data_IF_418867077409
#
_entry.id   IF_418867077409
#
_cell.length_a   1.000
_cell.length_b   1.000
_cell.length_c   1.000
_cell.angle_alpha   90.00
_cell.angle_beta   90.00
_cell.angle_gamma   90.00
#
_symmetry.space_group_name_H-M   'P 1'
#
loop_
_entity.id
_entity.type
_entity.pdbx_description
1 polymer ?
#
# COMPACT_ATOMS: atom_id res chain seq x y z
N UNK A 1 -40.94 -50.13 33.48
CA UNK A 1 -40.56 -48.93 34.07
C UNK A 1 -39.09 -48.30 34.68
N UNK A 2 -38.71 -47.26 33.68
CA UNK A 2 -37.51 -46.54 34.02
C UNK A 2 -36.48 -47.12 32.85
N UNK A 3 -36.38 -46.27 32.01
CA UNK A 3 -35.59 -45.55 30.78
C UNK A 3 -34.47 -45.32 31.51
N UNK A 4 -32.97 -45.40 31.50
CA UNK A 4 -32.11 -44.54 32.17
C UNK A 4 -30.92 -44.93 31.10
N UNK A 5 -30.73 -43.99 30.03
CA UNK A 5 -29.63 -43.73 28.98
C UNK A 5 -28.40 -42.48 29.95
N UNK A 6 -27.45 -43.33 29.73
CA UNK A 6 -26.20 -42.25 30.18
C UNK A 6 -25.13 -42.44 28.78
N UNK A 7 -25.27 -41.15 28.31
CA UNK A 7 -24.30 -40.73 27.39
C UNK A 7 -22.35 -40.57 27.97
N UNK A 8 -22.19 -41.10 27.03
CA UNK A 8 -20.50 -41.09 26.98
C UNK A 8 -20.50 -39.84 26.15
N UNK A 9 -19.83 -38.49 26.82
CA UNK A 9 -19.32 -37.57 26.08
C UNK A 9 -18.01 -37.99 25.77
N UNK A 10 -17.55 -37.88 24.57
CA UNK A 10 -16.17 -38.08 24.36
C UNK A 10 -15.80 -36.49 24.35
N UNK A 11 -14.82 -35.86 24.93
CA UNK A 11 -13.89 -34.70 24.88
C UNK A 11 -13.02 -34.65 24.56
N UNK A 12 -13.34 -34.39 23.17
CA UNK A 12 -12.11 -34.09 22.26
C UNK A 12 -12.06 -32.30 22.83
N UNK A 13 -10.44 -32.31 23.32
CA UNK A 13 -10.22 -31.13 24.28
C UNK A 13 -9.18 -31.06 23.05
N UNK A 14 -9.56 -30.31 21.39
CA UNK A 14 -9.18 -29.44 20.14
C UNK A 14 -8.57 -27.89 20.97
N UNK A 15 -7.05 -28.42 21.15
CA UNK A 15 -6.02 -26.92 21.68
C UNK A 15 -6.07 -26.89 20.23
N UNK A 16 -7.09 -25.51 19.85
CA UNK A 16 -6.81 -24.98 18.86
C UNK A 16 -5.63 -23.83 19.19
N UNK A 17 -4.64 -24.34 18.20
CA UNK A 17 -3.34 -23.10 18.14
C UNK A 17 -4.26 -22.53 17.11
N UNK A 18 -4.69 -21.05 17.21
CA UNK A 18 -5.17 -20.20 16.61
C UNK A 18 -3.48 -19.29 16.36
N UNK A 19 -3.10 -19.96 15.62
CA UNK A 19 -1.68 -18.94 15.29
C UNK A 19 -2.23 -19.00 13.41
N UNK A 20 -2.45 -17.38 12.85
CA UNK A 20 -3.21 -16.99 12.04
C UNK A 20 -1.50 -16.83 11.25
N UNK A 21 -0.58 -18.03 10.55
CA UNK A 21 0.29 -17.79 10.05
C UNK A 21 -0.22 -16.90 8.19
N UNK A 22 -0.20 -16.21 8.27
CA UNK A 22 -0.08 -15.57 7.37
C UNK A 22 1.38 -15.63 6.24
N UNK A 23 1.16 -16.99 5.84
CA UNK A 23 2.48 -17.44 4.77
C UNK A 23 2.86 -16.03 4.19
N UNK A 24 4.15 -15.83 4.68
CA UNK A 24 4.93 -14.81 3.27
C UNK A 24 4.70 -14.86 2.21
N UNK A 25 4.37 -14.12 1.19
CA UNK A 25 4.53 -14.37 -0.10
C UNK A 25 5.47 -14.94 -0.68
N UNK A 26 5.15 -15.65 -2.03
CA UNK A 26 6.11 -16.26 -2.20
C UNK A 26 7.61 -15.27 -2.68
N UNK A 27 8.72 -15.76 -2.71
CA UNK A 27 9.68 -15.15 -3.19
C UNK A 27 9.33 -14.78 -4.70
N UNK A 28 9.71 -13.14 -4.85
CA UNK A 28 8.74 -12.76 -6.39
C UNK A 28 7.17 -12.27 -6.56
N UNK A 29 6.96 -12.26 -4.87
CA UNK A 29 5.90 -11.43 -5.06
C UNK A 29 6.13 -10.27 -4.72
N UNK A 30 5.33 -8.89 -5.38
CA UNK A 30 5.39 -7.50 -5.87
C UNK A 30 4.61 -7.47 -4.44
N UNK A 31 4.07 -7.76 -3.24
CA UNK A 31 3.36 -7.46 -2.23
C UNK A 31 4.65 -7.71 -0.90
N UNK A 32 5.39 -8.34 -0.48
CA UNK A 32 6.20 -8.98 -0.07
C UNK A 32 7.19 -7.81 0.82
N UNK A 33 7.24 -8.14 1.98
CA UNK A 33 8.47 -6.96 2.74
C UNK A 33 9.56 -7.36 2.52
N UNK A 34 10.36 -8.03 2.04
CA UNK A 34 11.79 -8.44 1.61
C UNK A 34 12.56 -6.97 1.63
N UNK A 35 13.60 -7.04 2.32
CA UNK A 35 14.73 -5.85 1.97
C UNK A 35 15.55 -6.17 0.73
N UNK A 36 15.91 -4.89 0.36
CA UNK A 36 17.04 -5.31 -0.40
C UNK A 36 16.48 -5.67 -1.95
N UNK A 37 14.83 -5.02 -1.99
CA UNK A 37 14.48 -5.39 -3.34
C UNK A 37 13.74 -4.40 -4.34
N UNK A 38 13.61 -4.61 -5.39
CA UNK A 38 13.14 -3.39 -6.10
C UNK A 38 12.00 -4.20 -6.87
N UNK A 39 10.73 -3.50 -6.59
CA UNK A 39 9.86 -3.74 -7.67
C UNK A 39 9.53 -2.92 -8.75
N UNK A 40 9.27 -2.85 -9.93
CA UNK A 40 8.79 -1.85 -10.78
C UNK A 40 7.32 -1.69 -10.76
N UNK A 41 6.54 -0.68 -10.53
CA UNK A 41 5.29 -0.20 -10.20
C UNK A 41 4.36 0.86 -10.87
N UNK A 42 3.38 0.47 -12.26
CA UNK A 42 2.78 1.40 -12.63
C UNK A 42 1.95 0.20 -13.71
N UNK A 43 1.42 1.40 -15.01
CA UNK A 43 0.66 0.93 -16.06
C UNK A 43 1.82 0.58 -17.12
N UNK A 44 3.17 1.03 -17.25
CA UNK A 44 3.90 0.37 -18.05
C UNK A 44 4.29 -0.93 -18.96
N UNK A 45 5.16 -1.14 -19.56
CA UNK A 45 6.01 -2.26 -19.85
C UNK A 45 7.01 -2.32 -18.65
N UNK A 46 6.58 -3.76 -18.07
CA UNK A 46 8.01 -3.94 -16.92
C UNK A 46 7.24 -3.54 -15.59
N UNK A 47 5.55 -3.01 -15.51
CA UNK A 47 5.08 -3.16 -14.20
C UNK A 47 4.90 -4.28 -13.36
N UNK A 48 5.39 -4.68 -12.02
CA UNK A 48 4.45 -6.44 -11.85
C UNK A 48 6.14 -7.02 -11.76
N UNK A 49 7.20 -6.40 -12.36
CA UNK A 49 9.09 -6.87 -12.16
C UNK A 49 9.25 -6.66 -10.96
N UNK A 50 9.62 -8.15 -9.86
CA UNK A 50 10.19 -7.93 -8.97
C UNK A 50 12.06 -8.34 -9.04
N UNK A 51 13.07 -7.83 -8.51
CA UNK A 51 14.05 -8.07 -8.84
C UNK A 51 14.85 -7.80 -7.54
N UNK A 52 16.05 -8.80 -6.93
CA UNK A 52 16.79 -8.00 -6.12
C UNK A 52 18.07 -6.68 -6.54
N UNK A 53 17.53 -5.68 -5.60
CA UNK A 53 18.07 -4.59 -5.85
C UNK A 53 19.82 -4.74 -6.31
N UNK A 54 19.56 -4.15 -6.99
CA UNK A 54 21.60 -4.45 -7.77
C UNK A 54 22.53 -3.58 -6.65
N UNK A 55 23.22 -4.23 -6.62
CA UNK A 55 25.02 -3.56 -5.61
C UNK A 55 25.41 -2.87 -6.93
N UNK A 56 26.68 -1.77 -6.34
CA UNK A 56 27.38 -1.04 -7.10
C UNK A 56 26.89 -0.25 -8.44
N UNK A 57 27.74 -0.52 -9.24
CA UNK A 57 27.09 0.16 -10.43
C UNK A 57 25.97 -0.29 -11.55
N UNK A 58 25.51 -1.75 -11.02
CA UNK A 58 24.83 -2.19 -11.81
C UNK A 58 23.24 -1.47 -11.63
N UNK A 59 22.34 -2.11 -13.06
CA UNK A 59 21.30 -0.95 -12.55
C UNK A 59 20.06 -2.39 -13.38
N UNK A 60 18.25 -1.97 -12.98
CA UNK A 60 17.64 -2.40 -13.50
C UNK A 60 17.55 -2.19 -14.81
N UNK A 61 17.50 -3.21 -15.82
CA UNK A 61 16.74 -2.79 -17.31
C UNK A 61 16.12 -2.97 -17.35
N UNK A 62 15.09 -1.69 -17.51
CA UNK A 62 13.62 -1.89 -17.81
C UNK A 62 13.53 -1.88 -19.72
N UNK A 63 11.91 -2.52 -19.65
CA UNK A 63 11.98 -2.39 -21.39
C UNK A 63 11.90 -1.72 -22.04
N UNK A 64 11.86 0.07 -21.60
CA UNK A 64 11.90 1.13 -22.18
C UNK A 64 13.18 1.62 -22.53
N UNK A 65 14.32 0.43 -22.21
CA UNK A 65 15.41 0.53 -22.12
C UNK A 65 16.41 1.50 -21.02
N UNK A 66 15.54 2.39 -20.50
CA UNK A 66 16.22 2.66 -19.28
C UNK A 66 16.98 1.95 -18.34
N UNK A 67 18.18 2.08 -18.06
CA UNK A 67 18.85 1.60 -17.09
C UNK A 67 18.71 2.74 -15.58
N UNK A 68 18.12 1.71 -14.69
CA UNK A 68 17.27 1.67 -13.25
C UNK A 68 18.28 1.70 -12.34
N UNK A 69 18.45 2.70 -11.43
CA UNK A 69 19.76 2.51 -10.35
C UNK A 69 19.24 3.21 -9.18
N UNK A 70 18.06 2.39 -8.35
CA UNK A 70 17.80 2.44 -7.32
C UNK A 70 18.08 2.96 -5.77
N UNK A 71 19.40 2.07 -6.07
CA UNK A 71 20.82 2.12 -5.18
C UNK A 71 21.66 3.81 -5.18
N UNK A 72 21.26 4.84 -6.18
CA UNK A 72 21.16 6.31 -6.25
C UNK A 72 20.62 7.24 -5.34
N UNK A 73 19.28 6.54 -5.23
CA UNK A 73 18.62 7.04 -4.02
C UNK A 73 18.18 6.34 -2.55
N UNK A 74 17.91 4.83 -2.73
CA UNK A 74 17.40 4.43 -1.68
C UNK A 74 18.68 4.09 -0.98
N UNK A 75 18.87 3.93 0.82
CA UNK A 75 19.84 3.20 1.53
C UNK A 75 19.97 2.02 1.00
N UNK A 76 21.17 1.38 1.06
CA UNK A 76 21.52 -0.11 1.11
C UNK A 76 20.85 -0.91 1.91
N UNK A 77 19.84 -2.29 1.39
CA UNK A 77 19.02 -2.99 2.22
C UNK A 77 17.99 -2.43 2.30
N UNK A 78 17.82 -1.10 1.79
CA UNK A 78 16.20 -0.64 1.68
C UNK A 78 15.58 -1.33 0.63
N UNK A 79 14.16 -1.30 0.56
CA UNK A 79 13.30 -1.85 -0.08
C UNK A 79 12.76 -0.45 -1.52
N UNK A 80 12.77 -0.79 -2.81
CA UNK A 80 12.72 0.26 -3.66
C UNK A 80 11.48 -0.26 -4.29
N UNK A 81 10.13 1.01 -4.37
CA UNK A 81 9.23 0.95 -5.74
C UNK A 81 10.07 1.87 -6.78
N UNK A 82 9.86 1.80 -7.80
CA UNK A 82 10.28 2.18 -9.03
C UNK A 82 9.15 2.18 -9.79
N UNK A 83 8.48 3.61 -9.83
CA UNK A 83 7.11 3.99 -10.34
C UNK A 83 7.51 4.56 -11.95
N UNK A 84 6.77 3.37 -12.81
CA UNK A 84 6.81 3.89 -14.34
C UNK A 84 5.78 4.40 -14.97
N UNK A 85 5.73 5.39 -16.22
CA UNK A 85 4.67 5.61 -16.68
C UNK A 85 4.36 4.69 -17.45
N UNK A 86 2.75 4.82 -18.37
CA UNK A 86 2.13 3.97 -19.01
C UNK A 86 3.27 3.69 -20.48
N UNK A 87 4.64 4.20 -20.84
CA UNK A 87 5.19 4.24 -21.66
C UNK A 87 7.08 3.37 -20.88
N UNK A 88 6.76 3.41 -20.13
CA UNK A 88 7.50 2.62 -18.92
C UNK A 88 8.92 3.54 -18.84
N UNK A 89 8.30 4.22 -18.78
CA UNK A 89 9.38 5.60 -18.05
C UNK A 89 9.28 5.57 -16.71
N UNK A 90 10.46 6.06 -15.87
CA UNK A 90 10.37 6.31 -14.43
C UNK A 90 10.37 7.43 -14.38
N UNK A 91 9.04 7.87 -13.65
CA UNK A 91 8.94 9.09 -12.97
C UNK A 91 8.99 9.26 -11.43
N UNK A 92 9.07 8.32 -10.53
CA UNK A 92 9.24 8.43 -9.03
C UNK A 92 10.05 7.36 -8.45
N UNK A 93 11.12 7.14 -7.55
CA UNK A 93 11.34 5.77 -6.69
C UNK A 93 11.08 6.00 -5.66
N UNK A 94 10.04 5.09 -4.98
CA UNK A 94 9.88 5.38 -3.39
C UNK A 94 10.91 4.47 -2.90
N UNK A 95 11.42 4.97 -1.43
CA UNK A 95 12.67 4.42 -0.37
C UNK A 95 11.98 3.87 0.37
N UNK A 96 12.08 2.58 0.95
CA UNK A 96 11.14 1.88 1.97
C UNK A 96 12.56 1.62 3.64
N UNK A 97 12.67 1.66 4.64
CA UNK A 97 13.37 1.32 5.53
C UNK A 97 13.37 -0.18 5.32
N UNK A 98 14.58 -0.93 6.00
CA UNK A 98 14.74 -2.76 6.20
C UNK A 98 14.01 -3.03 7.38
N UNK A 99 14.15 -3.75 7.67
CA UNK A 99 13.59 -4.12 9.30
C UNK A 99 12.63 -3.85 9.50
N UNK A 100 11.58 -3.58 9.40
CA UNK A 100 10.01 -3.59 10.03
C UNK A 100 10.10 -4.33 11.11
N UNK A 101 9.56 -3.42 12.31
CA UNK A 101 9.07 -4.53 13.44
C UNK A 101 7.61 -4.35 13.29
N UNK A 102 7.22 -6.07 14.07
CA UNK A 102 5.42 -5.74 14.34
C UNK A 102 5.24 -4.98 14.56
N UNK A 103 4.16 -4.60 14.27
CA UNK A 103 3.18 -3.25 15.04
C UNK A 103 2.45 -3.13 15.88
N UNK A 104 2.78 -2.19 16.99
CA UNK A 104 1.90 -2.45 18.59
C UNK A 104 0.90 -2.37 18.15
N UNK A 105 0.23 -3.07 18.35
CA UNK A 105 -2.19 -3.64 18.63
C UNK A 105 -1.96 -3.24 20.05
N UNK A 106 -2.62 -2.17 20.03
CA UNK A 106 -3.61 -1.51 21.74
C UNK A 106 -4.80 -2.84 21.47
N UNK A 107 -5.34 -2.50 23.34
CA UNK A 107 -6.01 -3.48 23.64
C UNK A 107 -7.65 -3.30 22.81
N UNK A 108 -7.83 -2.20 21.84
CA UNK A 108 -9.09 -1.92 20.95
C UNK A 108 -8.86 -2.33 19.61
N UNK A 109 -7.55 -3.20 20.01
CA UNK A 109 -7.51 -3.01 18.12
C UNK A 109 -6.72 -2.22 17.38
N UNK A 110 -6.56 -0.90 17.93
CA UNK A 110 -5.79 0.27 16.99
C UNK A 110 -4.24 0.19 17.31
N UNK A 111 -3.70 1.19 16.29
CA UNK A 111 -2.37 0.91 15.74
C UNK A 111 -1.73 2.31 16.07
N UNK A 112 -0.68 2.81 17.21
CA UNK A 112 -0.32 4.30 17.70
C UNK A 112 0.74 4.13 16.97
N UNK A 113 1.35 4.58 16.39
CA UNK A 113 3.02 4.78 15.56
C UNK A 113 3.05 6.36 15.48
N UNK A 114 4.66 6.67 15.53
CA UNK A 114 5.29 7.90 15.62
C UNK A 114 4.95 8.57 16.87
N UNK A 115 5.32 8.18 17.87
CA UNK A 115 5.53 8.70 19.00
C UNK A 115 7.02 9.46 19.25
N UNK A 116 7.97 8.89 18.37
CA UNK A 116 8.87 9.53 17.79
C UNK A 116 9.40 8.85 16.04
N UNK A 117 9.70 9.92 15.92
CA UNK A 117 10.07 9.96 14.07
C UNK A 117 10.83 8.62 13.66
N UNK A 118 10.81 8.17 12.54
CA UNK A 118 11.25 6.65 11.70
C UNK A 118 10.84 5.70 12.28
N UNK A 119 9.59 5.84 12.52
CA UNK A 119 9.06 4.42 12.83
C UNK A 119 8.47 3.85 11.69
N UNK A 120 8.82 2.06 11.78
CA UNK A 120 9.06 1.23 10.50
C UNK A 120 8.52 -0.12 11.12
N UNK A 121 7.35 -0.71 10.11
CA UNK A 121 6.27 -1.32 11.21
C UNK A 121 5.59 -2.15 9.87
N UNK A 122 5.56 -3.42 10.18
CA UNK A 122 5.16 -4.34 9.85
C UNK A 122 3.96 -4.85 10.22
N UNK A 123 2.40 -4.61 9.41
CA UNK A 123 1.46 -5.21 10.03
C UNK A 123 0.45 -6.67 9.54
N UNK A 124 0.15 -7.27 10.38
CA UNK A 124 -1.28 -8.87 9.65
C UNK A 124 -2.35 -7.55 9.60
N UNK A 125 -3.47 -8.43 10.41
CA UNK A 125 -4.48 -7.74 10.45
C UNK A 125 -5.04 -7.03 11.71
N UNK A 126 -5.25 -5.68 11.89
CA UNK A 126 -5.52 -4.71 12.63
C UNK A 126 -6.58 -4.25 12.58
N UNK A 127 -7.61 -4.70 13.64
CA UNK A 127 -9.17 -4.70 13.91
C UNK A 127 -9.56 -3.42 13.69
N UNK A 128 -8.92 -2.33 14.45
CA UNK A 128 -8.98 -0.91 14.84
C UNK A 128 -8.03 -0.07 13.37
N UNK A 129 -8.17 1.45 13.97
CA UNK A 129 -7.54 2.74 13.42
C UNK A 129 -5.95 2.44 13.30
N UNK A 130 -5.42 2.49 12.43
CA UNK A 130 -3.89 3.31 12.30
C UNK A 130 -3.70 4.96 12.00
N UNK A 131 -3.21 5.34 13.40
CA UNK A 131 -2.67 6.71 13.81
C UNK A 131 -1.46 6.63 13.88
N UNK A 132 -0.63 7.38 12.82
CA UNK A 132 0.47 7.74 12.40
C UNK A 132 1.22 9.31 13.27
N UNK A 133 1.92 9.75 13.72
CA UNK A 133 2.54 11.09 14.38
C UNK A 133 4.00 11.32 13.65
N UNK A 134 4.53 12.21 13.59
CA UNK A 134 5.91 12.68 13.29
C UNK A 134 6.38 12.01 11.70
N UNK A 135 7.75 12.74 11.57
CA UNK A 135 8.12 12.44 9.99
C UNK A 135 8.77 11.00 10.26
N UNK A 136 8.78 10.43 8.52
CA UNK A 136 9.23 8.90 8.40
C UNK A 136 8.64 8.62 8.81
N UNK A 137 7.50 7.62 8.94
CA UNK A 137 6.47 6.47 9.22
C UNK A 137 6.49 5.48 8.13
N UNK A 138 6.29 4.54 8.57
CA UNK A 138 6.97 3.61 7.04
C UNK A 138 5.74 2.40 7.67
N UNK A 139 4.60 1.81 6.82
CA UNK A 139 3.52 0.79 7.44
C UNK A 139 3.66 -0.49 6.54
N UNK A 140 4.10 -1.28 6.27
CA UNK A 140 4.47 -2.64 5.85
C UNK A 140 2.96 -3.67 5.88
N UNK A 141 2.28 -3.96 5.16
CA UNK A 141 1.53 -5.55 4.24
C UNK A 141 2.25 -5.66 3.77
N UNK A 142 1.67 -7.09 3.81
CA UNK A 142 1.80 -8.52 2.95
C UNK A 142 1.21 -8.49 1.60
N UNK A 143 0.87 -7.62 1.73
CA UNK A 143 -0.44 -7.13 0.30
C UNK A 143 -1.98 -7.20 0.90
N UNK A 144 -2.67 -6.67 -0.03
CA UNK A 144 -4.08 -6.06 0.06
C UNK A 144 -4.68 -7.14 0.41
N UNK A 145 -4.47 -8.79 0.14
CA UNK A 145 -5.51 -9.68 0.52
C UNK A 145 -4.80 -10.31 1.98
N UNK A 146 -3.75 -10.12 2.52
CA UNK A 146 -2.99 -10.56 3.51
C UNK A 146 -2.92 -9.92 4.60
N UNK A 147 -3.55 -8.59 4.45
CA UNK A 147 -2.90 -7.03 5.79
C UNK A 147 -4.05 -6.22 5.31
N UNK A 148 -5.28 -6.19 6.64
CA UNK A 148 -6.03 -5.73 6.00
C UNK A 148 -5.92 -4.27 7.82
N UNK A 149 -6.53 -3.31 7.70
CA UNK A 149 -6.90 -2.64 8.35
C UNK A 149 -8.30 -2.07 8.45
N UNK A 150 -8.66 -2.55 9.47
CA UNK A 150 -10.36 -2.61 9.95
C UNK A 150 -10.99 -1.19 9.80
N UNK A 151 -10.23 -0.70 10.40
CA UNK A 151 -10.34 1.07 10.67
C UNK A 151 -10.03 1.85 9.41
N UNK A 152 -9.86 3.03 9.46
CA UNK A 152 -9.05 4.54 9.22
C UNK A 152 -7.85 4.28 9.43
N UNK A 153 -6.75 5.08 8.11
CA UNK A 153 -5.25 5.51 8.21
C UNK A 153 -5.77 6.74 8.42
N UNK A 154 -4.68 7.84 10.01
CA UNK A 154 -4.92 8.85 9.55
C UNK A 154 -3.14 9.15 9.95
N UNK A 155 -2.57 10.11 9.47
CA UNK A 155 -1.28 10.08 10.05
C UNK A 155 -0.64 11.98 9.54
N UNK A 156 -0.11 12.19 10.61
CA UNK A 156 0.63 13.93 10.32
C UNK A 156 1.72 13.53 10.28
N UNK A 157 2.69 14.66 9.67
CA UNK A 157 4.00 14.46 9.28
C UNK A 157 4.66 14.36 8.24
N UNK A 158 5.61 14.58 7.61
CA UNK A 158 6.55 14.24 6.36
C UNK A 158 6.84 13.22 6.51
N UNK A 159 6.84 12.49 5.15
CA UNK A 159 7.62 11.06 4.57
C UNK A 159 6.67 9.83 5.27
N UNK A 160 5.02 9.93 4.96
CA UNK A 160 4.67 8.94 5.63
C UNK A 160 4.55 7.87 4.44
N UNK A 161 4.61 6.74 4.51
CA UNK A 161 4.43 5.84 3.65
C UNK A 161 3.86 4.52 3.87
N UNK A 162 2.58 3.67 3.17
CA UNK A 162 2.11 2.93 3.42
C UNK A 162 2.33 1.82 2.48
N UNK A 163 2.09 0.87 1.95
CA UNK A 163 2.70 -0.08 0.97
C UNK A 163 1.91 -1.43 1.42
N UNK A 164 0.92 -2.30 0.10
CA UNK A 164 0.63 -3.29 0.23
C UNK A 164 -0.77 -3.82 1.26
N UNK A 165 -1.39 -2.87 2.03
CA UNK A 165 -2.16 -2.72 2.75
C UNK A 165 -3.82 -2.45 2.26
N UNK A 166 -4.94 -3.34 2.40
CA UNK A 166 -6.08 -3.07 2.39
C UNK A 166 -6.31 -2.25 3.79
N UNK A 167 -7.06 -0.75 3.45
CA UNK A 167 -7.91 -0.25 4.35
C UNK A 167 -8.82 0.51 4.37
N UNK A 168 -10.23 -0.68 5.37
CA UNK A 168 -12.03 -0.45 4.99
C UNK A 168 -12.12 0.54 5.19
N UNK A 169 -11.59 1.61 6.23
CA UNK A 169 -11.96 3.14 6.22
C UNK A 169 -11.30 4.18 5.06
N UNK A 170 -11.25 5.37 5.77
CA UNK A 170 -11.00 6.87 4.63
C UNK A 170 -9.10 6.36 5.24
N UNK A 171 -8.02 6.85 3.92
CA UNK A 171 -6.93 7.24 4.56
C UNK A 171 -6.75 8.78 4.49
N UNK A 172 -6.08 9.54 5.70
CA UNK A 172 -5.89 10.94 5.73
C UNK A 172 -4.80 11.12 6.14
N UNK A 173 -4.36 11.92 5.09
CA UNK A 173 -2.77 12.65 5.47
C UNK A 173 -2.55 13.65 5.09
N UNK A 174 -2.13 13.80 6.36
CA UNK A 174 -1.50 15.65 6.36
C UNK A 174 0.25 15.87 6.57
N UNK A 175 0.86 16.38 5.47
CA UNK A 175 2.01 16.23 5.71
C UNK A 175 2.56 16.26 4.47
N UNK A 176 3.78 16.19 3.56
CA UNK A 176 4.61 16.13 2.53
C UNK A 176 5.33 15.05 2.39
N UNK A 177 5.89 15.22 0.93
CA UNK A 177 6.39 13.66 0.49
C UNK A 177 5.48 11.92 0.88
N UNK A 178 4.43 12.06 1.06
CA UNK A 178 3.40 10.95 2.00
C UNK A 178 3.77 10.11 0.49
N UNK A 179 3.87 8.62 0.45
CA UNK A 179 3.51 7.84 -0.25
C UNK A 179 2.52 6.32 -0.04
N UNK A 180 1.44 5.91 -0.99
CA UNK A 180 0.39 4.81 -0.66
C UNK A 180 0.85 3.94 -2.42
N UNK A 181 1.45 3.14 -1.87
CA UNK A 181 1.76 2.27 -3.28
C UNK A 181 1.23 0.77 -2.92
N UNK A 182 0.50 0.28 -3.81
CA UNK A 182 -0.10 -1.20 -4.11
C UNK A 182 -1.08 -1.55 -2.90
N UNK A 183 -1.78 -0.69 -2.35
CA UNK A 183 -2.60 -0.58 -1.77
C UNK A 183 -4.19 -0.44 -1.95
N UNK A 184 -5.35 -1.34 -1.07
CA UNK A 184 -6.58 -1.14 -1.56
C UNK A 184 -7.21 -0.28 -0.35
N UNK A 185 -8.19 0.84 -0.81
CA UNK A 185 -8.68 1.70 0.05
C UNK A 185 -10.02 1.62 -0.12
N UNK A 186 -11.21 1.45 0.70
CA UNK A 186 -12.50 0.67 0.41
C UNK A 186 -13.19 2.51 1.04
N UNK A 187 -12.64 3.61 1.47
CA UNK A 187 -13.42 4.37 1.92
C UNK A 187 -12.18 5.83 0.36
N UNK A 188 -11.83 6.78 1.43
CA UNK A 188 -12.01 8.01 0.62
C UNK A 188 -9.71 8.00 0.77
N UNK A 189 -9.74 8.44 -0.26
CA UNK A 189 -7.89 9.21 0.06
C UNK A 189 -7.84 10.17 -0.04
N UNK A 190 -7.40 10.97 0.90
CA UNK A 190 -7.50 12.38 1.42
C UNK A 190 -6.12 13.26 1.75
N UNK A 191 -5.31 14.19 1.08
CA UNK A 191 -4.47 14.43 1.58
C UNK A 191 -4.14 16.03 1.42
N UNK A 192 -3.25 16.09 1.91
CA UNK A 192 -2.83 17.99 2.72
C UNK A 192 -1.47 17.73 2.53
N UNK A 193 -1.04 18.05 1.77
CA UNK A 193 0.57 18.36 1.85
C UNK A 193 0.90 18.21 0.22
N UNK A 194 2.09 18.56 -0.26
CA UNK A 194 3.16 17.94 -1.54
C UNK A 194 3.63 16.75 -1.97
N UNK A 195 3.89 17.11 -2.69
CA UNK A 195 5.23 16.11 -3.28
C UNK A 195 4.36 14.38 -2.79
N UNK A 196 3.50 13.76 -3.09
CA UNK A 196 2.78 12.83 -2.84
C UNK A 196 3.01 11.77 -3.63
N UNK A 197 2.89 10.62 -3.71
CA UNK A 197 3.09 9.33 -4.34
C UNK A 197 1.71 8.03 -4.26
N UNK A 198 0.99 8.13 -4.61
CA UNK A 198 -0.05 7.14 -5.16
C UNK A 198 0.27 6.61 -6.06
N UNK A 199 0.48 4.63 -6.16
CA UNK A 199 1.32 4.34 -7.36
C UNK A 199 0.18 2.73 -7.06
N UNK A 200 -0.67 2.11 -8.18
CA UNK A 200 -0.87 1.09 -8.53
C UNK A 200 -1.73 0.08 -7.28
N UNK A 201 -2.56 1.50 -6.90
CA UNK A 201 -3.97 1.45 -5.73
C UNK A 201 -4.93 1.07 -6.16
N UNK A 202 -5.51 0.40 -5.63
CA UNK A 202 -7.70 0.50 -5.88
C UNK A 202 -7.96 1.22 -4.70
N UNK A 203 -8.98 2.21 -5.34
CA UNK A 203 -9.44 3.16 -4.16
C UNK A 203 -10.97 3.52 -4.51
N UNK A 204 -12.07 2.78 -3.54
CA UNK A 204 -13.47 2.59 -4.01
C UNK A 204 -14.17 4.07 -3.82
N UNK A 205 -13.69 5.14 -2.99
CA UNK A 205 -13.90 6.40 -2.73
C UNK A 205 -13.32 7.45 -4.15
N UNK A 206 -13.11 8.48 -3.35
CA UNK A 206 -12.33 9.71 -4.17
C UNK A 206 -10.51 9.68 -3.91
N UNK A 207 -10.02 9.69 -4.66
CA UNK A 207 -8.61 10.79 -4.07
C UNK A 207 -8.80 12.18 -4.26
N UNK A 208 -8.69 12.81 -3.22
CA UNK A 208 -8.75 14.30 -2.99
C UNK A 208 -7.52 14.75 -2.74
N UNK A 209 -6.56 15.46 -3.16
CA UNK A 209 -5.24 15.96 -2.56
C UNK A 209 -4.96 17.55 -2.70
N UNK A 210 -5.15 18.24 -1.89
CA UNK A 210 -4.62 19.56 -1.26
C UNK A 210 -2.78 19.60 -1.35
N UNK A 211 -2.91 20.02 -2.47
CA UNK A 211 -1.37 20.10 -2.61
C UNK A 211 -0.86 20.04 -3.65
N UNK A 212 0.37 20.31 -4.31
CA UNK A 212 1.26 20.29 -5.88
C UNK A 212 2.64 19.08 -5.96
N UNK A 213 2.67 18.83 -7.10
CA UNK A 213 3.65 18.03 -6.92
C UNK A 213 3.41 16.55 -6.94
N UNK A 214 2.09 16.20 -7.31
CA UNK A 214 2.29 14.13 -6.94
C UNK A 214 2.65 13.70 -8.42
N UNK A 215 2.61 12.72 -7.60
CA UNK A 215 2.61 11.33 -9.04
C UNK A 215 1.18 10.33 -8.41
N UNK A 216 0.89 10.26 -9.72
CA UNK A 216 -0.66 9.51 -9.61
C UNK A 216 -0.41 8.77 -10.80
N UNK A 217 0.04 7.27 -10.41
CA UNK A 217 0.36 6.31 -11.48
C UNK A 217 -0.71 4.86 -11.43
N UNK A 218 -1.48 4.68 -12.10
CA UNK A 218 -1.64 3.26 -12.03
C UNK A 218 -2.74 2.97 -11.08
N UNK A 219 -3.49 4.12 -10.79
CA UNK A 219 -4.37 3.52 -9.70
C UNK A 219 -5.82 3.53 -10.55
N UNK A 220 -6.85 2.74 -9.67
CA UNK A 220 -8.26 2.26 -9.47
C UNK A 220 -8.82 3.37 -9.44
N UNK A 221 -9.44 4.30 -9.43
CA UNK A 221 -10.47 5.22 -8.33
C UNK A 221 -11.98 5.19 -8.91
N UNK A 222 -12.68 4.61 -7.96
CA UNK A 222 -14.14 5.22 -7.61
C UNK A 222 -14.86 5.85 -7.99
N UNK A 223 -14.38 7.25 -7.18
CA UNK A 223 -15.51 8.09 -7.41
C UNK A 223 -14.38 9.54 -8.05
N UNK A 224 -13.60 9.50 -8.92
CA UNK A 224 -11.97 10.05 -9.59
C UNK A 224 -11.59 10.76 -8.41
N UNK A 225 -10.51 11.55 -9.44
CA UNK A 225 -9.34 12.32 -8.73
C UNK A 225 -9.49 13.88 -8.54
N UNK A 226 -9.14 14.61 -7.87
CA UNK A 226 -9.38 15.93 -7.38
C UNK A 226 -7.86 16.45 -6.77
N UNK A 227 -7.45 17.29 -7.76
CA UNK A 227 -6.63 18.10 -6.96
C UNK A 227 -6.94 19.86 -7.01
N UNK A 228 -6.45 20.27 -5.88
CA UNK A 228 -6.74 21.17 -5.61
C UNK A 228 -5.59 22.37 -6.70
N UNK A 229 -4.24 21.55 -6.66
CA UNK A 229 -3.19 22.49 -7.65
C UNK A 229 -2.28 21.48 -8.35
N UNK A 230 -2.59 21.11 -9.41
CA UNK A 230 -2.09 20.09 -10.35
C UNK A 230 -0.68 20.42 -11.06
N UNK A 231 -0.03 21.78 -10.34
CA UNK A 231 0.71 22.45 -11.15
C UNK A 231 2.39 20.96 -10.98
N UNK A 232 2.80 20.38 -11.61
CA UNK A 232 4.05 19.38 -11.64
C UNK A 232 3.77 18.13 -11.09
N UNK A 233 2.32 18.13 -11.73
CA UNK A 233 1.85 16.87 -11.24
C UNK A 233 1.81 15.42 -12.35
N UNK A 234 2.50 14.35 -11.60
CA UNK A 234 2.19 13.00 -13.21
C UNK A 234 1.15 12.54 -12.45
N UNK A 235 -0.01 12.29 -13.58
CA UNK A 235 -1.22 11.62 -13.29
C UNK A 235 -0.86 10.69 -15.11
N UNK A 236 -0.88 9.62 -14.75
CA UNK A 236 -0.93 8.43 -16.08
C UNK A 236 -1.39 7.25 -15.54
N UNK A 237 -2.44 6.19 -16.83
CA UNK A 237 -2.56 5.37 -16.21
C UNK A 237 -3.74 5.26 -15.23
N UNK A 238 -4.11 6.15 -14.96
CA UNK A 238 -5.36 6.07 -13.57
C UNK A 238 -6.26 5.31 -14.51
N UNK A 239 -7.70 4.57 -13.99
CA UNK A 239 -8.37 4.54 -14.46
C UNK A 239 -9.52 4.69 -13.56
N UNK A 240 -10.99 4.88 -14.04
CA UNK A 240 -12.08 4.78 -12.91
C UNK A 240 -12.62 3.19 -13.23
N UNK A 241 -12.87 2.97 -11.96
CA UNK A 241 -14.00 1.97 -11.92
C UNK A 241 -15.01 1.54 -11.16
N UNK A 242 -15.89 1.04 -11.28
CA UNK A 242 -17.09 0.71 -10.67
C UNK A 242 -17.27 -0.87 -10.32
N UNK A 243 -17.19 -0.72 -8.97
CA UNK A 243 -17.66 -2.34 -7.90
C UNK A 243 -18.92 -3.18 -8.33
N UNK A 244 -19.61 -3.48 -9.35
CA UNK A 244 -20.69 -3.47 -9.93
C UNK A 244 -21.39 -4.82 -9.26
N UNK A 245 -20.46 -6.30 -8.47
CA UNK A 245 -21.17 -6.83 -7.85
C UNK A 245 -20.77 -6.84 -6.22
N UNK A 246 -20.25 -5.84 -5.82
CA UNK A 246 -20.16 -5.12 -4.54
C UNK A 246 -19.21 -6.18 -3.56
N UNK A 247 -18.06 -6.99 -3.99
CA UNK A 247 -17.20 -7.84 -3.81
C UNK A 247 -15.64 -7.12 -3.34
N UNK A 248 -15.63 -5.31 -3.41
CA UNK A 248 -14.26 -4.66 -3.94
C UNK A 248 -13.41 -5.46 -4.38
N UNK A 249 -13.29 -5.95 -5.22
CA UNK A 249 -12.27 -6.37 -6.29
C UNK A 249 -12.45 -6.12 -7.41
N UNK A 250 -11.68 -5.41 -8.33
CA UNK A 250 -11.49 -5.32 -9.90
C UNK A 250 -11.53 -6.50 -10.42
N UNK A 251 -12.77 -6.61 -10.68
CA UNK A 251 -13.30 -7.85 -11.83
C UNK A 251 -13.50 -7.09 -13.33
N UNK A 252 -13.01 -8.27 -13.75
CA UNK A 252 -12.94 -8.01 -15.48
C UNK A 252 -14.10 -7.68 -16.22
N UNK A 253 -14.10 -6.44 -16.13
CA UNK A 253 -15.17 -5.55 -17.07
C UNK A 253 -15.72 -4.37 -16.01
N UNK A 254 -15.09 -4.07 -14.62
CA UNK A 254 -15.38 -3.07 -13.96
C UNK A 254 -14.25 -2.08 -13.84
N UNK A 255 -13.60 -2.45 -15.00
CA UNK A 255 -12.31 -1.33 -15.83
C UNK A 255 -13.26 -0.30 -16.31
N UNK A 256 -13.10 0.99 -15.80
CA UNK A 256 -13.74 2.06 -16.74
C UNK A 256 -12.76 3.17 -17.69
N UNK A 257 -12.93 4.32 -17.84
CA UNK A 257 -12.28 5.43 -18.52
C UNK A 257 -11.13 5.22 -17.96
N UNK A 258 -9.98 5.94 -18.59
CA UNK A 258 -8.81 6.58 -18.08
C UNK A 258 -9.42 8.01 -17.12
N UNK A 259 -8.55 8.23 -16.02
CA UNK A 259 -8.52 9.64 -15.43
C UNK A 259 -7.75 10.37 -15.84
N UNK A 260 -8.17 11.71 -15.95
CA UNK A 260 -6.92 12.52 -16.60
C UNK A 260 -7.14 12.98 -15.10
N UNK A 261 -6.07 13.72 -13.96
CA UNK A 261 -6.21 14.65 -13.03
C UNK A 261 -6.38 15.98 -13.65
N UNK A 262 -7.84 16.44 -13.13
CA UNK A 262 -8.54 17.47 -13.32
C UNK A 262 -7.77 18.39 -12.17
N UNK A 263 -7.38 19.92 -12.15
CA UNK A 263 -7.53 20.72 -11.52
C UNK A 263 -8.77 21.14 -11.02
N UNK A 264 -9.42 21.34 -9.60
CA UNK A 264 -10.55 21.70 -9.28
C UNK A 264 -10.76 23.43 -9.42
#
# INVERSE_FOLDING_TARGET
MRKVLFGVVVGFVSIACGGSSSEAPPPGDPYGSESGTTVVVGAGAGAGTVTKTPDGDQCIQLPSGECVRPQDKCKNGERADVVIDSRGKVVEIVCYPASPQPAPVDADGNVELGKENKAVVSIGDVAGDVTAKGNNVTVYGQGPGVSTIGGKVAAEGNNFAMRGVTVKGNVELTGNNAALVLCVVEGDVIIRGNNTVIADCTVLGKIDIDGNNSVLVANEVGKGITLSDARNTVCDGNTSWSDANGNKVLDPGEGGAAITCSQK
#
